data_IF_197323167391
#
_entry.id   IF_197323167391
#
_cell.length_a   1.000
_cell.length_b   1.000
_cell.length_c   1.000
_cell.angle_alpha   90.00
_cell.angle_beta   90.00
_cell.angle_gamma   90.00
#
_symmetry.space_group_name_H-M   'P 1'
#
loop_
_entity.id
_entity.type
_entity.pdbx_description
1 polymer ?
#
# COMPACT_ATOMS: atom_id res chain seq x y z
N UNK A 1 -40.16 35.40 -16.51
CA UNK A 1 -39.18 34.58 -15.72
C UNK A 1 -38.55 33.05 -16.01
N UNK A 2 -36.98 33.37 -16.15
CA UNK A 2 -36.18 31.96 -16.70
C UNK A 2 -34.98 31.55 -15.57
N UNK A 3 -35.05 30.21 -14.83
CA UNK A 3 -34.43 30.27 -14.21
C UNK A 3 -33.04 29.33 -15.50
N UNK A 4 -32.32 30.08 -14.95
CA UNK A 4 -31.11 28.84 -15.93
C UNK A 4 -30.44 27.75 -14.80
N UNK A 5 -30.71 26.28 -15.62
CA UNK A 5 -29.40 25.37 -15.07
C UNK A 5 -28.27 25.21 -14.89
N UNK A 6 -28.35 25.59 -13.74
CA UNK A 6 -26.37 25.12 -13.37
C UNK A 6 -26.43 23.77 -14.03
N UNK A 7 -25.58 24.23 -15.15
CA UNK A 7 -25.32 22.35 -15.72
C UNK A 7 -23.94 22.55 -15.03
N UNK A 8 -23.82 21.80 -13.24
CA UNK A 8 -22.79 20.76 -12.52
C UNK A 8 -22.68 19.84 -13.17
N UNK A 9 -21.47 19.81 -14.28
CA UNK A 9 -21.26 18.87 -15.02
C UNK A 9 -20.53 18.12 -14.40
N UNK A 10 -20.98 16.95 -13.53
CA UNK A 10 -20.52 16.08 -12.77
C UNK A 10 -19.10 15.31 -13.43
N UNK A 11 -17.95 15.86 -12.76
CA UNK A 11 -16.92 15.11 -13.58
C UNK A 11 -16.82 13.35 -13.17
N UNK A 12 -17.79 12.55 -13.66
CA UNK A 12 -17.54 11.40 -13.61
C UNK A 12 -16.34 10.90 -14.01
N UNK A 13 -15.18 10.79 -12.41
CA UNK A 13 -14.26 9.87 -12.81
C UNK A 13 -14.67 8.33 -12.89
N UNK A 14 -14.41 8.16 -14.29
CA UNK A 14 -14.32 6.76 -14.59
C UNK A 14 -13.17 5.95 -14.60
N UNK A 15 -13.53 5.36 -13.10
CA UNK A 15 -12.31 4.38 -12.30
C UNK A 15 -12.08 2.98 -13.45
N UNK A 16 -11.13 3.56 -13.97
CA UNK A 16 -10.40 1.89 -15.07
C UNK A 16 -9.52 1.33 -13.32
N UNK A 17 -10.39 0.24 -13.25
CA UNK A 17 -10.05 -0.63 -12.70
C UNK A 17 -9.42 -1.77 -14.24
N UNK A 18 -7.63 -2.18 -13.90
CA UNK A 18 -7.19 -3.24 -14.48
C UNK A 18 -7.60 -4.52 -13.86
N UNK A 19 -8.23 -5.14 -14.39
CA UNK A 19 -8.38 -6.42 -13.51
C UNK A 19 -7.31 -7.28 -14.26
N UNK A 20 -6.18 -8.27 -13.85
CA UNK A 20 -5.51 -9.28 -14.43
C UNK A 20 -6.01 -10.48 -14.30
N UNK A 21 -6.69 -10.70 -15.67
CA UNK A 21 -6.94 -11.83 -15.98
C UNK A 21 -5.90 -12.72 -17.05
N UNK A 22 -5.53 -12.42 -18.05
CA UNK A 22 -4.49 -12.65 -18.58
C UNK A 22 -2.56 -11.98 -18.21
N UNK A 23 -1.93 -13.26 -18.99
CA UNK A 23 -0.55 -12.82 -18.83
C UNK A 23 0.12 -11.31 -19.33
N UNK A 24 -0.16 -11.43 -20.48
CA UNK A 24 -0.04 -10.11 -21.23
C UNK A 24 -0.34 -8.94 -20.48
N UNK A 25 -1.39 -8.11 -19.46
CA UNK A 25 -2.10 -7.60 -18.89
C UNK A 25 -1.11 -7.46 -18.09
N UNK A 26 0.30 -8.58 -17.38
CA UNK A 26 1.17 -8.44 -15.79
C UNK A 26 2.14 -6.93 -16.43
N UNK A 27 2.16 -6.47 -17.36
CA UNK A 27 3.34 -5.91 -17.44
C UNK A 27 2.70 -3.88 -17.30
N UNK A 28 1.58 -4.31 -17.76
CA UNK A 28 0.55 -2.86 -17.46
C UNK A 28 -0.09 -2.44 -16.25
N UNK A 29 0.03 -3.88 -15.69
CA UNK A 29 -1.05 -3.62 -14.21
C UNK A 29 0.01 -3.18 -13.63
N UNK A 30 1.45 -4.15 -13.53
CA UNK A 30 2.93 -3.70 -12.74
C UNK A 30 3.13 -2.06 -12.75
N UNK A 31 2.81 -1.64 -13.86
CA UNK A 31 3.71 -0.38 -13.96
C UNK A 31 2.25 0.77 -13.58
N UNK A 32 1.01 0.02 -13.33
CA UNK A 32 0.04 1.07 -12.86
C UNK A 32 0.35 0.70 -10.91
N UNK A 33 0.37 -0.62 -10.93
CA UNK A 33 0.84 -0.66 -9.00
C UNK A 33 1.64 0.05 -8.67
N UNK A 34 3.02 0.29 -9.49
CA UNK A 34 4.25 0.88 -9.15
C UNK A 34 4.24 2.54 -9.13
N UNK A 35 3.24 3.00 -10.42
CA UNK A 35 2.73 4.61 -9.61
C UNK A 35 2.00 4.22 -8.60
N UNK A 36 0.80 3.77 -8.47
CA UNK A 36 -0.03 4.05 -7.84
C UNK A 36 0.63 3.85 -6.01
N UNK A 37 1.71 3.22 -5.82
CA UNK A 37 2.26 2.75 -4.71
C UNK A 37 3.39 4.14 -4.45
N UNK A 38 3.99 4.72 -5.70
CA UNK A 38 4.26 5.65 -5.63
C UNK A 38 3.94 6.78 -5.38
N UNK A 39 2.86 7.04 -6.00
CA UNK A 39 2.23 8.56 -5.80
C UNK A 39 1.11 8.62 -3.73
N UNK A 40 1.41 7.35 -3.53
CA UNK A 40 1.37 6.88 -1.70
C UNK A 40 2.23 7.08 -1.16
N UNK A 41 3.53 7.09 -1.81
CA UNK A 41 5.07 7.17 -0.72
C UNK A 41 5.14 5.85 -0.48
N UNK A 42 4.24 4.96 -0.89
CA UNK A 42 4.99 3.48 0.25
C UNK A 42 5.39 2.35 -1.18
N UNK A 43 5.72 2.90 -2.10
CA UNK A 43 6.50 1.92 -3.04
C UNK A 43 8.37 1.32 -2.64
N UNK A 44 8.70 1.59 -1.65
CA UNK A 44 10.02 1.52 -1.10
C UNK A 44 9.91 -0.05 -0.13
N UNK A 45 8.30 0.05 0.29
CA UNK A 45 8.34 -1.18 1.08
C UNK A 45 7.20 -2.05 0.10
N UNK A 46 6.92 -1.76 -0.96
CA UNK A 46 6.10 -2.88 -1.98
C UNK A 46 6.60 -3.48 -3.45
N UNK A 47 8.06 -2.78 -3.39
CA UNK A 47 8.95 -3.32 -4.55
C UNK A 47 9.13 -4.39 -4.15
N UNK A 48 9.17 -5.47 -5.45
CA UNK A 48 9.19 -6.98 -5.42
C UNK A 48 10.42 -7.27 -5.02
N UNK A 49 11.30 -6.59 -5.79
CA UNK A 49 13.30 -6.57 -5.70
C UNK A 49 13.79 -5.86 -4.67
N UNK A 50 13.19 -5.06 -3.88
CA UNK A 50 13.63 -4.71 -2.57
C UNK A 50 13.61 -5.66 -1.51
N UNK A 51 13.96 -4.89 -0.22
CA UNK A 51 13.61 -5.86 0.69
C UNK A 51 11.91 -5.31 1.33
N UNK A 52 11.54 -6.59 2.34
CA UNK A 52 10.53 -6.15 3.17
C UNK A 52 10.51 -5.73 4.15
N UNK A 53 10.91 -4.53 4.24
CA UNK A 53 11.06 -3.35 5.43
C UNK A 53 10.24 -2.77 5.97
N UNK A 54 8.69 -3.02 5.43
CA UNK A 54 7.46 -2.35 5.72
C UNK A 54 7.31 -2.63 7.47
N UNK A 55 7.48 -4.02 7.97
CA UNK A 55 7.63 -4.06 9.73
C UNK A 55 9.14 -3.95 10.51
N UNK A 56 9.83 -4.18 9.39
CA UNK A 56 11.43 -4.04 10.13
C UNK A 56 11.78 -2.95 10.38
N UNK A 57 11.43 -2.25 9.27
CA UNK A 57 11.78 -0.19 9.58
C UNK A 57 10.63 0.54 10.07
N UNK A 58 9.50 0.18 10.38
CA UNK A 58 8.40 0.81 10.81
C UNK A 58 7.83 -0.52 11.66
N UNK A 59 8.71 -0.48 13.25
CA UNK A 59 7.91 -0.48 14.60
C UNK A 59 7.46 0.60 15.06
N UNK A 60 5.83 -0.17 15.47
CA UNK A 60 5.53 0.64 16.71
C UNK A 60 6.36 1.30 17.44
N UNK A 61 6.00 2.63 17.37
CA UNK A 61 7.28 3.77 18.69
C UNK A 61 6.57 3.53 19.67
N UNK A 62 7.55 2.93 20.79
CA UNK A 62 7.82 2.29 21.92
C UNK A 62 7.40 3.97 23.08
N UNK A 63 6.43 4.07 24.03
CA UNK A 63 5.44 5.20 24.50
C UNK A 63 6.96 5.49 25.60
N UNK A 64 7.38 7.29 25.25
CA UNK A 64 8.14 7.23 26.49
C UNK A 64 7.95 6.77 28.42
N UNK A 65 8.35 6.52 29.13
CA UNK A 65 8.09 5.74 30.55
C UNK A 65 8.57 7.24 31.07
N UNK A 66 7.87 7.22 32.35
CA UNK A 66 7.78 8.71 33.47
C UNK A 66 8.29 7.52 34.23
N UNK A 67 8.87 7.95 34.64
CA UNK A 67 9.84 7.65 36.47
C UNK A 67 9.10 9.09 37.24
N UNK A 68 8.56 8.25 38.48
CA UNK A 68 7.99 9.10 39.70
C UNK A 68 9.51 9.71 40.42
N UNK A 69 9.12 11.08 40.59
CA UNK A 69 10.02 11.80 41.14
C UNK A 69 10.73 13.01 39.82
N UNK A 70 10.33 12.84 38.61
CA UNK A 70 11.02 14.00 38.04
C UNK A 70 11.17 15.24 38.19
N UNK A 71 12.59 15.65 38.04
CA UNK A 71 12.64 17.45 38.47
C UNK A 71 11.41 17.82 37.67
N UNK A 72 11.90 19.34 37.42
CA UNK A 72 11.09 20.37 36.91
C UNK A 72 11.65 20.44 34.99
N UNK A 73 13.31 20.18 34.87
CA UNK A 73 13.40 19.99 33.92
C UNK A 73 13.31 18.91 32.75
N UNK A 74 13.24 17.38 33.93
CA UNK A 74 13.10 16.12 33.11
C UNK A 74 11.55 16.23 33.28
N UNK A 75 10.44 16.80 33.88
CA UNK A 75 9.19 17.25 33.11
C UNK A 75 9.42 17.71 31.58
N UNK A 76 10.08 18.58 31.71
CA UNK A 76 9.77 19.15 30.09
C UNK A 76 10.32 18.68 29.13
N UNK A 77 11.29 17.69 29.25
CA UNK A 77 11.76 16.85 28.64
C UNK A 77 11.02 16.00 28.36
N UNK A 78 10.59 15.20 29.24
CA UNK A 78 9.66 14.57 28.57
C UNK A 78 8.42 14.24 27.81
N UNK A 79 7.61 15.92 28.34
CA UNK A 79 7.20 16.44 27.53
C UNK A 79 7.44 16.69 26.06
N UNK A 80 8.56 17.03 26.07
CA UNK A 80 9.05 16.94 24.50
C UNK A 80 8.60 15.36 24.01
N UNK A 81 9.73 14.14 24.63
CA UNK A 81 9.41 12.94 24.26
C UNK A 81 7.97 12.50 23.56
N UNK A 82 7.30 13.00 24.69
CA UNK A 82 5.95 12.27 24.33
C UNK A 82 5.04 13.06 23.48
N UNK A 83 5.42 14.53 22.71
CA UNK A 83 5.18 14.87 21.86
C UNK A 83 5.62 14.30 20.33
N UNK A 84 6.99 14.01 20.86
CA UNK A 84 7.93 13.49 19.23
C UNK A 84 7.16 11.90 19.09
N UNK A 85 6.76 11.30 20.36
CA UNK A 85 6.76 10.00 20.35
C UNK A 85 4.72 9.85 19.33
N UNK A 86 3.99 10.92 19.94
CA UNK A 86 3.06 10.88 19.66
C UNK A 86 2.99 11.20 18.11
N UNK A 87 3.67 11.91 17.57
CA UNK A 87 3.98 12.14 16.15
C UNK A 87 4.87 11.11 15.22
N UNK A 88 5.50 10.15 15.88
CA UNK A 88 6.27 9.10 15.12
C UNK A 88 4.68 7.66 15.36
N UNK A 89 3.78 8.06 16.31
CA UNK A 89 2.39 7.02 16.57
C UNK A 89 2.08 7.76 15.34
N UNK A 90 1.16 9.16 15.08
CA UNK A 90 0.53 8.81 14.05
C UNK A 90 1.11 8.79 12.14
N UNK A 91 2.06 9.12 12.57
CA UNK A 91 3.10 8.66 10.86
C UNK A 91 2.69 7.42 11.10
N UNK A 92 3.26 6.54 12.12
CA UNK A 92 3.07 5.05 11.95
C UNK A 92 1.81 4.35 11.41
N UNK A 93 0.70 4.91 12.49
CA UNK A 93 -0.60 4.61 11.92
C UNK A 93 -1.24 5.09 10.54
N UNK A 94 -0.42 6.05 10.37
CA UNK A 94 -0.79 6.55 8.70
C UNK A 94 -0.45 5.60 7.71
N UNK A 95 0.85 5.04 7.63
CA UNK A 95 1.74 4.40 6.92
C UNK A 95 0.84 3.00 7.13
N UNK A 96 0.69 2.66 8.41
CA UNK A 96 0.35 1.31 8.37
C UNK A 96 -0.95 1.34 7.50
N UNK A 97 -1.93 1.96 7.77
CA UNK A 97 -3.41 2.18 6.97
C UNK A 97 -3.11 2.42 5.46
N UNK A 98 -2.04 3.15 5.23
CA UNK A 98 -1.96 3.13 3.73
C UNK A 98 -1.13 1.84 3.13
N UNK A 99 -0.53 0.93 3.77
CA UNK A 99 0.11 -0.19 3.18
C UNK A 99 -0.78 -1.27 2.88
N UNK A 100 -1.60 -1.43 4.47
CA UNK A 100 -2.41 -2.20 4.07
C UNK A 100 -3.80 -2.57 3.05
N UNK A 101 -4.13 -0.69 2.97
CA UNK A 101 -5.14 -0.54 2.29
C UNK A 101 -4.58 -0.90 0.53
N UNK A 102 -3.32 -0.62 0.13
CA UNK A 102 -2.66 -1.33 -0.82
C UNK A 102 -2.76 -2.49 -1.13
N UNK A 103 -2.40 -2.95 0.01
CA UNK A 103 -2.53 -4.44 0.04
C UNK A 103 -3.68 -5.28 -0.31
N UNK A 104 -5.38 -4.67 0.36
CA UNK A 104 -6.06 -5.28 -0.16
C UNK A 104 -6.68 -4.68 -1.74
N UNK A 105 -6.35 -3.44 -2.12
CA UNK A 105 -6.51 -3.12 -3.33
C UNK A 105 -6.04 -3.84 -4.17
N UNK A 106 -4.64 -4.56 -4.43
CA UNK A 106 -4.04 -5.66 -5.24
C UNK A 106 -4.81 -6.58 -5.28
N UNK A 107 -5.70 -7.57 -4.39
CA UNK A 107 -6.99 -8.50 -4.23
C UNK A 107 -7.80 -7.77 -5.48
N UNK A 108 -8.20 -6.79 -5.14
CA UNK A 108 -9.66 -6.17 -5.95
C UNK A 108 -8.93 -6.08 -7.45
N UNK A 109 -8.09 -6.34 -7.96
CA UNK A 109 -7.17 -6.22 -9.39
C UNK A 109 -6.80 -7.14 -9.70
N UNK A 110 -7.19 -8.23 -9.28
CA UNK A 110 -7.14 -9.62 -10.10
C UNK A 110 -8.22 -10.34 -10.63
N UNK A 111 -8.27 -11.09 -11.22
CA UNK A 111 -9.28 -12.15 -11.57
C UNK A 111 -9.63 -13.12 -10.32
N UNK A 112 -10.91 -13.61 -9.68
CA UNK A 112 -11.10 -14.15 -8.75
C UNK A 112 -10.53 -15.50 -9.17
N UNK A 113 -10.07 -16.36 -10.07
CA UNK A 113 -9.47 -17.29 -10.47
C UNK A 113 -8.03 -17.46 -10.02
N UNK A 114 -7.58 -16.48 -9.78
CA UNK A 114 -6.47 -15.94 -8.96
C UNK A 114 -5.88 -15.91 -7.82
N UNK A 115 -7.11 -15.65 -6.96
CA UNK A 115 -7.38 -14.73 -5.88
C UNK A 115 -6.44 -15.43 -4.70
N UNK A 116 -6.75 -16.85 -5.17
CA UNK A 116 -6.20 -18.02 -4.07
C UNK A 116 -4.78 -17.78 -3.78
N UNK A 117 -4.13 -17.59 -5.03
CA UNK A 117 -2.23 -17.58 -5.09
C UNK A 117 -1.96 -16.49 -3.82
N UNK A 118 -2.96 -15.24 -3.46
CA UNK A 118 -2.46 -14.02 -2.70
C UNK A 118 -3.27 -14.01 -1.38
N UNK A 119 -4.73 -14.61 -1.63
CA UNK A 119 -5.89 -14.47 -0.06
C UNK A 119 -4.91 -14.73 1.01
N UNK A 120 -4.05 -15.27 1.57
CA UNK A 120 -3.38 -16.09 2.58
C UNK A 120 -1.86 -14.87 2.81
N UNK A 121 -1.34 -14.14 1.79
CA UNK A 121 -0.52 -13.19 2.04
C UNK A 121 -1.35 -12.40 2.35
N UNK A 122 -0.36 -11.04 3.42
CA UNK A 122 -0.41 -9.87 3.62
C UNK A 122 0.32 -8.94 3.39
N UNK A 123 1.62 -9.21 3.22
CA UNK A 123 2.48 -8.08 2.08
C UNK A 123 2.20 -7.98 0.67
N UNK A 124 2.11 -6.60 0.61
CA UNK A 124 1.70 -6.15 -0.70
C UNK A 124 2.66 -6.82 -2.02
N UNK A 125 3.91 -6.60 -1.06
CA UNK A 125 5.20 -6.76 -2.04
C UNK A 125 5.22 -8.39 -2.21
N UNK A 126 5.35 -9.34 -1.18
CA UNK A 126 4.77 -10.70 -1.53
C UNK A 126 3.66 -11.10 -2.43
N UNK A 127 3.11 -10.41 -2.37
CA UNK A 127 1.15 -10.51 -3.55
C UNK A 127 2.13 -10.17 -5.03
N UNK A 128 3.07 -8.83 -4.71
CA UNK A 128 2.97 -8.48 -6.60
C UNK A 128 4.02 -9.76 -6.77
N UNK A 129 4.99 -10.00 -5.50
CA UNK A 129 5.93 -10.93 -6.36
C UNK A 129 5.22 -12.14 -6.99
N UNK A 130 4.38 -12.70 -5.97
CA UNK A 130 3.59 -14.56 -6.76
C UNK A 130 3.00 -13.97 -8.01
N UNK A 131 2.37 -12.70 -8.07
CA UNK A 131 1.95 -12.53 -9.17
C UNK A 131 2.48 -12.20 -10.27
N UNK A 132 3.61 -11.63 -9.84
CA UNK A 132 4.73 -11.82 -10.94
C UNK A 132 5.32 -13.18 -11.43
N UNK A 133 6.12 -14.18 -10.93
CA UNK A 133 6.11 -14.90 -10.91
C UNK A 133 4.72 -16.55 -11.78
N UNK A 134 3.57 -15.79 -11.57
CA UNK A 134 2.52 -16.75 -12.15
C UNK A 134 2.21 -15.99 -13.44
N UNK A 135 2.71 -14.33 -13.83
CA UNK A 135 2.57 -13.79 -14.80
C UNK A 135 3.64 -14.31 -16.25
N UNK A 136 5.11 -14.36 -15.64
CA UNK A 136 5.73 -15.31 -16.14
C UNK A 136 5.64 -16.51 -16.90
N UNK A 137 5.06 -17.06 -15.75
CA UNK A 137 4.99 -18.85 -15.90
C UNK A 137 4.07 -19.32 -17.15
N UNK A 138 3.17 -18.51 -17.40
CA UNK A 138 1.97 -18.91 -18.50
C UNK A 138 2.26 -17.97 -19.60
N UNK A 139 3.56 -16.97 -19.59
CA UNK A 139 4.09 -16.92 -20.84
C UNK A 139 4.46 -18.07 -21.40
N UNK A 140 5.54 -18.15 -20.88
CA UNK A 140 6.42 -19.26 -21.17
C UNK A 140 5.80 -20.93 -21.64
N UNK A 141 4.41 -21.06 -21.19
CA UNK A 141 3.67 -22.64 -21.33
C UNK A 141 2.97 -21.84 -23.34
N UNK A 142 2.61 -20.67 -23.25
CA UNK A 142 1.91 -20.08 -24.29
C UNK A 142 3.14 -20.48 -25.33
N UNK A 143 4.15 -20.35 -25.33
CA UNK A 143 5.39 -20.12 -26.15
C UNK A 143 5.67 -21.38 -27.04
N UNK A 144 5.36 -22.08 -25.99
CA UNK A 144 5.44 -23.55 -26.19
C UNK A 144 4.84 -24.71 -27.14
N UNK A 145 3.49 -24.02 -26.92
CA UNK A 145 2.39 -24.57 -27.86
C UNK A 145 1.89 -24.12 -29.09
N UNK A 146 2.66 -23.35 -29.68
CA UNK A 146 2.73 -22.82 -31.29
C UNK A 146 4.10 -23.61 -32.18
#
# INVERSE_FOLDING_TARGET
MSFPYDTERSMEVTKVSIVLKDTVDWRNWYQYQKQLAGARGIWKYTDPDGTDEFYMANKEPSEPSLENDLEEKEREVYKEAMALWEKRLANFKTLKKVYEGFSLQILGTIATEHLFMIISEISPRRRIQILRCHGHRQVDYNVMDQ
#
